data_IF_757024150596
#
_entry.id   IF_757024150596
#
_cell.length_a   1.000
_cell.length_b   1.000
_cell.length_c   1.000
_cell.angle_alpha   90.00
_cell.angle_beta   90.00
_cell.angle_gamma   90.00
#
_symmetry.space_group_name_H-M   'P 1'
#
loop_
_entity.id
_entity.type
_entity.pdbx_description
1 polymer ?
#
# COMPACT_ATOMS: atom_id res chain seq x y z
N UNK A 1 3.43 -13.52 20.22
CA UNK A 1 3.42 -13.59 19.30
C UNK A 1 3.01 -13.24 18.58
N UNK A 2 2.97 -13.12 18.39
CA UNK A 2 3.13 -11.97 17.48
C UNK A 2 2.07 -12.30 16.39
N UNK A 3 2.36 -11.88 16.58
CA UNK A 3 1.88 -11.45 16.37
C UNK A 3 1.26 -10.90 15.07
N UNK A 4 1.04 -10.22 14.88
CA UNK A 4 0.23 -10.28 13.67
C UNK A 4 1.50 -8.80 13.28
N UNK A 5 1.43 -8.74 12.58
CA UNK A 5 1.93 -8.21 11.68
C UNK A 5 2.18 -6.22 11.37
N UNK A 6 2.54 -6.29 13.01
CA UNK A 6 2.25 -4.74 12.74
C UNK A 6 3.84 -4.34 12.15
N UNK A 7 4.19 -3.55 11.09
CA UNK A 7 5.52 -3.29 10.63
C UNK A 7 5.78 -2.03 11.65
N UNK A 8 7.23 -1.81 11.86
CA UNK A 8 7.73 -0.76 12.33
C UNK A 8 7.80 0.60 11.29
N UNK A 9 7.64 1.77 12.12
CA UNK A 9 7.37 3.11 11.24
C UNK A 9 9.17 2.77 10.01
N UNK A 10 9.76 2.36 10.79
CA UNK A 10 11.14 1.81 9.57
C UNK A 10 10.96 1.30 8.19
N UNK A 11 9.95 -0.10 8.79
CA UNK A 11 9.83 -1.24 7.56
C UNK A 11 8.86 -0.45 6.54
N UNK A 12 8.05 0.13 7.33
CA UNK A 12 6.83 0.88 7.03
C UNK A 12 7.29 2.12 5.69
N UNK A 13 7.96 2.64 5.95
CA UNK A 13 8.24 3.58 4.99
C UNK A 13 9.37 3.06 4.21
N UNK A 14 10.20 1.87 4.06
CA UNK A 14 11.08 0.95 3.47
C UNK A 14 10.17 1.00 1.90
N UNK A 15 8.81 0.33 2.47
CA UNK A 15 7.52 -0.66 1.31
C UNK A 15 6.98 0.78 1.04
N UNK A 16 6.69 1.88 1.38
CA UNK A 16 5.82 3.19 1.24
C UNK A 16 7.00 3.87 0.28
N UNK A 17 7.89 3.72 0.27
CA UNK A 17 8.75 4.41 -0.94
C UNK A 17 9.18 3.99 -2.39
N UNK A 18 9.07 2.69 -2.79
CA UNK A 18 8.63 2.01 -3.84
C UNK A 18 7.59 2.73 -4.87
N UNK A 19 7.67 2.89 -5.78
CA UNK A 19 6.73 3.51 -6.09
C UNK A 19 5.34 2.76 -7.24
N UNK A 20 5.93 1.64 -6.97
CA UNK A 20 4.39 0.67 -7.02
C UNK A 20 4.24 -0.42 -6.25
N UNK A 21 2.91 -0.78 -5.90
CA UNK A 21 2.65 -1.72 -4.92
C UNK A 21 1.76 -2.87 -5.38
N UNK A 22 2.25 -4.08 -4.62
CA UNK A 22 1.49 -5.27 -5.06
C UNK A 22 0.78 -5.66 -3.54
N UNK A 23 0.22 -6.43 -4.46
CA UNK A 23 -1.20 -7.49 -3.29
C UNK A 23 -0.20 -7.78 -2.13
N UNK A 24 0.80 -8.40 -1.84
CA UNK A 24 1.67 -8.56 -0.76
C UNK A 24 2.01 -7.22 0.05
N UNK A 25 2.56 -6.04 -0.45
CA UNK A 25 2.89 -4.49 0.14
C UNK A 25 1.44 -4.38 0.80
N UNK A 26 0.31 -4.07 -0.01
CA UNK A 26 -1.29 -4.21 0.52
C UNK A 26 -1.52 -4.84 1.87
N UNK A 27 -0.96 -6.22 1.90
CA UNK A 27 -1.04 -6.80 3.30
C UNK A 27 -0.81 -6.38 4.17
N UNK A 28 0.39 -6.08 3.74
CA UNK A 28 1.92 -5.49 4.76
C UNK A 28 1.13 -3.94 5.27
N UNK A 29 0.78 -3.20 4.30
CA UNK A 29 0.47 -1.64 4.24
C UNK A 29 -0.66 -1.94 5.49
N UNK A 30 -1.89 -2.25 5.16
CA UNK A 30 -3.30 -2.44 5.69
C UNK A 30 -3.66 -3.62 6.97
N UNK A 31 -2.45 -4.38 6.97
CA UNK A 31 -2.67 -4.90 7.84
C UNK A 31 -3.57 -5.77 7.48
N UNK A 32 -3.89 -6.35 6.00
CA UNK A 32 -5.00 -7.00 5.73
C UNK A 32 -5.02 -8.36 5.02
N UNK A 33 -5.80 -9.33 4.91
CA UNK A 33 -5.71 -10.24 4.68
C UNK A 33 -5.34 -10.61 2.91
N UNK A 34 -5.19 -11.47 2.26
CA UNK A 34 -4.85 -11.57 0.64
C UNK A 34 -5.92 -11.19 0.09
N UNK A 35 -7.18 -11.43 0.62
CA UNK A 35 -8.69 -11.32 -0.27
C UNK A 35 -8.53 -10.00 0.05
N UNK A 36 -8.71 -9.51 1.04
CA UNK A 36 -8.58 -8.11 1.16
C UNK A 36 -8.25 -7.02 0.03
N UNK A 37 -6.58 -7.55 0.67
CA UNK A 37 -5.81 -6.61 -0.13
C UNK A 37 -5.89 -6.98 -1.85
N UNK A 38 -6.48 -7.83 -2.07
CA UNK A 38 -6.75 -8.20 -3.90
C UNK A 38 -7.94 -7.19 -4.13
N UNK A 39 -9.24 -7.21 -3.64
CA UNK A 39 -9.69 -6.04 -3.53
C UNK A 39 -9.54 -4.99 -3.97
N UNK A 40 -8.50 -4.60 -2.80
CA UNK A 40 -8.16 -3.14 -2.48
C UNK A 40 -7.12 -2.81 -4.27
N UNK A 41 -6.20 -3.72 -4.39
CA UNK A 41 -5.91 -3.35 -5.62
C UNK A 41 -6.69 -3.35 -6.54
N UNK A 42 -7.83 -4.34 -6.60
CA UNK A 42 -8.76 -4.00 -8.16
C UNK A 42 -9.40 -2.95 -8.00
N UNK A 43 -9.89 -2.39 -6.79
CA UNK A 43 -10.23 -1.63 -6.87
C UNK A 43 -9.69 0.62 -7.38
N UNK A 44 -8.36 -0.07 -6.85
CA UNK A 44 -7.41 1.04 -6.81
C UNK A 44 -7.02 1.05 -9.05
N UNK A 45 -6.94 -0.04 -9.20
CA UNK A 45 -6.93 -0.25 -10.76
C UNK A 45 -7.99 0.29 -11.42
N UNK A 46 -9.23 -0.39 -11.28
CA UNK A 46 -10.20 0.26 -11.95
C UNK A 46 -10.65 1.51 -11.53
N UNK A 47 -10.03 2.11 -11.03
CA UNK A 47 -10.70 4.06 -11.16
C UNK A 47 -8.91 3.95 -11.81
N UNK A 48 -8.16 3.43 -11.87
CA UNK A 48 -6.92 4.57 -12.76
C UNK A 48 -7.60 3.72 -14.00
N UNK A 49 -7.95 3.01 -14.12
CA UNK A 49 -8.00 2.16 -15.87
C UNK A 49 -9.18 3.30 -16.15
N UNK A 50 -10.29 3.37 -15.60
CA UNK A 50 -11.22 4.08 -16.08
C UNK A 50 -10.88 5.62 -16.40
N UNK A 51 -10.41 5.81 -15.68
CA UNK A 51 -9.81 7.46 -16.29
C UNK A 51 -8.59 7.25 -17.46
N UNK A 52 -7.97 6.42 -18.39
CA UNK A 52 -7.37 5.99 -19.42
C UNK A 52 -6.11 5.94 -18.94
N UNK A 53 -5.97 5.25 -17.85
CA UNK A 53 -4.30 4.92 -18.00
C UNK A 53 -3.97 4.06 -18.33
N UNK A 54 -2.83 3.34 -18.35
CA UNK A 54 -2.76 1.64 -18.35
C UNK A 54 -1.51 1.80 -17.24
N UNK A 55 -1.95 0.17 -16.40
CA UNK A 55 -1.35 0.26 -15.38
C UNK A 55 -0.16 -1.06 -15.51
N UNK A 56 0.72 -1.07 -14.92
CA UNK A 56 1.85 -2.48 -15.17
C UNK A 56 0.97 -3.69 -14.25
N UNK A 57 1.58 -4.61 -15.13
CA UNK A 57 0.77 -5.90 -14.30
C UNK A 57 0.57 -5.91 -13.23
N UNK A 58 -0.14 -6.41 -12.62
CA UNK A 58 -0.60 -6.69 -10.70
C UNK A 58 0.19 -5.45 -10.22
N UNK A 59 0.51 -4.09 -10.44
CA UNK A 59 1.02 -3.34 -9.50
C UNK A 59 -0.44 -2.15 -9.80
N UNK A 60 -0.05 -1.26 -8.76
CA UNK A 60 -0.75 -0.13 -8.67
C UNK A 60 0.04 1.07 -8.23
N UNK A 61 -0.08 2.30 -8.26
CA UNK A 61 0.78 3.28 -7.45
C UNK A 61 0.69 3.18 -6.36
N UNK A 62 1.90 2.98 -5.61
CA UNK A 62 1.86 3.22 -4.15
C UNK A 62 1.06 4.69 -3.47
N UNK A 63 1.11 5.90 -4.38
CA UNK A 63 0.51 6.93 -3.96
C UNK A 63 -0.76 6.46 -3.81
N UNK A 64 -1.77 5.68 -4.97
CA UNK A 64 -2.95 5.37 -4.47
C UNK A 64 -3.16 4.57 -3.27
N UNK A 65 -2.40 3.52 -3.25
CA UNK A 65 -2.40 2.96 -1.90
C UNK A 65 -2.57 4.03 -0.34
N UNK A 66 -1.18 4.73 -0.62
CA UNK A 66 -1.15 5.62 0.77
C UNK A 66 -2.72 6.31 0.74
N UNK A 67 -3.05 6.66 -0.34
CA UNK A 67 -4.02 8.07 -0.16
C UNK A 67 -5.46 6.65 0.22
N UNK A 68 -5.23 5.70 -0.20
CA UNK A 68 -6.06 4.50 0.39
C UNK A 68 -6.94 4.47 1.28
N UNK A 69 -5.66 3.95 2.52
CA UNK A 69 -5.22 4.04 3.89
C UNK A 69 -5.42 4.78 4.09
N UNK A 70 -5.14 6.39 4.16
CA UNK A 70 -5.25 7.98 4.49
C UNK A 70 -3.65 7.64 5.56
N UNK A 71 -2.35 7.13 4.99
CA UNK A 71 -1.06 6.82 5.54
C UNK A 71 -0.79 8.45 6.15
N UNK A 72 -0.36 8.42 6.85
CA UNK A 72 0.53 10.16 7.06
C UNK A 72 1.78 9.99 7.04
N UNK A 73 2.47 9.77 6.01
CA UNK A 73 4.11 9.76 5.75
C UNK A 73 4.96 10.62 6.64
N UNK A 74 4.15 11.49 6.85
CA UNK A 74 5.27 13.04 7.45
C UNK A 74 4.97 12.69 8.97
N UNK A 75 4.18 11.68 9.31
CA UNK A 75 4.52 11.06 10.70
C UNK A 75 5.21 10.05 11.11
N UNK A 76 5.25 9.35 10.06
CA UNK A 76 6.23 8.09 9.93
C UNK A 76 7.32 8.46 10.11
N UNK A 77 7.78 9.46 9.17
CA UNK A 77 9.19 10.19 9.37
C UNK A 77 9.52 10.56 10.57
N UNK A 78 8.46 11.43 11.57
CA UNK A 78 9.08 11.85 12.21
C UNK A 78 9.32 11.00 13.74
N UNK A 79 8.29 9.96 13.42
CA UNK A 79 9.06 8.88 14.56
C UNK A 79 10.21 8.24 14.63
N UNK A 80 10.29 8.08 13.03
CA UNK A 80 11.99 7.25 13.00
C UNK A 80 12.61 7.94 13.31
N UNK A 81 12.93 8.92 13.05
CA UNK A 81 14.40 10.06 13.65
C UNK A 81 14.31 9.84 15.00
#
# INVERSE_FOLDING_TARGET
MKSKTILSADEMLEILNSQWATVQDIMKIGAVGRNKARDIKNKISEEIISSGFKLPNNLVPMEKVIDYFKINVDFLVSINN
#
